data_IF_989162340011
#
_entry.id   IF_989162340011
#
_cell.length_a   1.000
_cell.length_b   1.000
_cell.length_c   1.000
_cell.angle_alpha   90.00
_cell.angle_beta   90.00
_cell.angle_gamma   90.00
#
_symmetry.space_group_name_H-M   'P 1'
#
loop_
_entity.id
_entity.type
_entity.pdbx_description
1 polymer ?
#
# COMPACT_ATOMS: atom_id res chain seq x y z
N UNK A 1 -7.66 3.87 10.50
CA UNK A 1 -6.73 3.26 10.14
C UNK A 1 -5.45 4.55 9.88
N UNK A 2 -4.25 3.74 10.44
CA UNK A 2 -2.81 4.77 10.21
C UNK A 2 -2.18 4.67 9.38
N UNK A 3 -1.89 5.42 8.83
CA UNK A 3 -0.79 5.22 7.36
C UNK A 3 0.26 5.37 7.83
N UNK A 4 0.83 5.54 8.84
CA UNK A 4 2.49 4.93 9.31
C UNK A 4 2.56 3.20 8.81
N UNK A 5 1.50 2.55 9.11
CA UNK A 5 2.14 1.10 9.24
C UNK A 5 1.91 0.74 7.55
N UNK A 6 0.97 1.46 6.79
CA UNK A 6 0.89 1.11 5.46
C UNK A 6 2.24 1.83 4.79
N UNK A 7 2.89 2.77 5.14
CA UNK A 7 3.92 3.35 4.93
C UNK A 7 5.05 2.35 5.17
N UNK A 8 5.42 1.57 6.18
CA UNK A 8 6.05 0.58 6.40
C UNK A 8 6.17 -0.56 5.98
N UNK A 9 4.69 -1.20 5.51
CA UNK A 9 4.51 -2.29 4.25
C UNK A 9 5.30 -1.51 2.77
N UNK A 10 5.26 -0.77 2.37
CA UNK A 10 5.34 -0.17 1.07
C UNK A 10 7.22 0.14 1.76
N UNK A 11 7.86 0.49 2.60
CA UNK A 11 9.61 0.73 2.91
C UNK A 11 9.95 -0.78 2.42
N UNK A 12 9.00 -1.65 3.71
CA UNK A 12 10.04 -2.97 3.38
C UNK A 12 9.91 -3.97 2.14
N UNK A 13 8.51 -3.68 1.00
CA UNK A 13 8.33 -4.27 0.11
C UNK A 13 8.95 -3.64 -1.09
N UNK A 14 9.36 -2.37 -1.28
CA UNK A 14 10.50 -1.53 -2.22
C UNK A 14 11.71 -1.34 -1.91
N UNK A 15 12.12 -2.02 -0.23
CA UNK A 15 13.20 -2.20 0.23
C UNK A 15 14.07 -0.78 0.00
N UNK A 16 13.11 0.51 0.14
CA UNK A 16 13.54 2.11 0.76
C UNK A 16 12.49 2.30 1.75
N UNK A 17 13.61 3.68 2.43
CA UNK A 17 13.70 4.28 3.76
C UNK A 17 12.66 5.15 3.28
N UNK A 18 12.74 6.11 1.96
CA UNK A 18 12.45 7.18 0.90
C UNK A 18 10.74 7.56 1.19
N UNK A 19 9.89 6.29 1.66
CA UNK A 19 8.56 6.19 1.45
C UNK A 19 7.90 7.52 2.69
N UNK A 20 6.71 8.11 1.97
CA UNK A 20 5.80 9.23 3.20
C UNK A 20 4.71 8.72 2.61
N UNK A 21 3.36 9.17 3.13
CA UNK A 21 2.19 8.77 3.01
C UNK A 21 1.52 9.06 1.76
N UNK A 22 2.15 9.96 0.78
CA UNK A 22 2.09 10.69 -0.22
C UNK A 22 2.99 10.17 -1.60
N UNK A 23 4.22 9.17 -1.23
CA UNK A 23 4.84 8.93 -2.16
C UNK A 23 3.96 7.69 -3.01
N UNK A 24 4.11 8.46 -4.39
CA UNK A 24 3.73 7.74 -5.85
C UNK A 24 4.60 6.18 -5.61
N UNK A 25 3.95 4.88 -5.50
CA UNK A 25 4.74 3.53 -5.53
C UNK A 25 5.68 3.28 -6.76
N UNK A 26 5.00 3.71 -8.32
CA UNK A 26 5.62 3.63 -9.27
C UNK A 26 6.87 4.47 -9.74
N UNK A 27 6.50 6.30 -9.00
CA UNK A 27 7.83 6.84 -9.21
C UNK A 27 9.39 6.03 -7.99
N UNK A 28 8.48 5.75 -7.13
CA UNK A 28 9.45 4.67 -6.25
C UNK A 28 10.10 3.30 -6.70
N UNK A 29 10.13 3.51 -8.05
CA UNK A 29 10.69 1.77 -8.74
C UNK A 29 9.58 0.37 -8.69
N UNK A 30 8.22 0.92 -7.98
CA UNK A 30 7.42 -0.26 -7.70
C UNK A 30 7.15 -0.71 -9.04
N UNK A 31 6.94 -1.90 -9.10
CA UNK A 31 6.16 -2.63 -10.44
C UNK A 31 5.04 -3.71 -10.03
N UNK A 32 4.08 -4.15 -10.98
CA UNK A 32 3.14 -4.97 -10.61
C UNK A 32 3.58 -6.29 -9.35
N UNK A 33 4.28 -7.11 -9.83
CA UNK A 33 5.30 -8.15 -9.02
C UNK A 33 5.25 -7.20 -7.51
N UNK A 34 5.83 -6.10 -7.20
CA UNK A 34 5.94 -5.58 -5.96
C UNK A 34 4.53 -5.31 -5.33
N UNK A 35 3.72 -4.88 -6.00
CA UNK A 35 2.16 -3.99 -5.99
C UNK A 35 1.58 -5.16 -5.16
N UNK A 36 1.47 -6.63 -5.85
CA UNK A 36 1.02 -7.79 -5.37
C UNK A 36 1.33 -8.05 -4.13
N UNK A 37 2.92 -7.54 -3.83
CA UNK A 37 3.28 -8.27 -2.57
C UNK A 37 2.97 -6.66 -1.47
N UNK A 38 2.91 -5.71 -2.26
CA UNK A 38 2.11 -4.43 -1.04
C UNK A 38 0.61 -5.17 -0.48
N UNK A 39 0.27 -5.49 -1.66
CA UNK A 39 -1.64 -6.23 -1.42
C UNK A 39 -1.62 -7.07 -0.44
N UNK A 40 -0.68 -8.22 -0.47
CA UNK A 40 -0.26 -9.61 0.00
C UNK A 40 -0.52 -9.17 1.68
N UNK A 41 0.60 -7.88 1.78
CA UNK A 41 0.82 -7.70 3.22
C UNK A 41 -0.07 -7.13 3.53
N UNK A 42 -0.81 -6.21 3.10
CA UNK A 42 -2.02 -5.41 3.51
C UNK A 42 -2.77 -6.23 3.73
N UNK A 43 -3.33 -7.46 3.13
CA UNK A 43 -4.31 -8.23 3.65
C UNK A 43 -3.98 -8.91 4.55
N UNK A 44 -2.52 -9.64 4.89
CA UNK A 44 -2.02 -10.39 6.26
C UNK A 44 -2.08 -9.37 7.30
N UNK A 45 -1.74 -8.28 7.32
CA UNK A 45 -1.79 -6.85 8.48
C UNK A 45 -3.38 -6.73 8.56
N UNK A 46 -3.57 -6.17 8.18
CA UNK A 46 -4.61 -5.75 8.20
C UNK A 46 -5.88 -6.67 7.85
N UNK A 47 -6.06 -7.78 7.43
CA UNK A 47 -7.41 -8.72 7.11
C UNK A 47 -7.51 -7.78 5.74
N UNK A 48 -7.47 -6.81 5.22
CA UNK A 48 -8.09 -5.92 3.92
C UNK A 48 -7.67 -6.52 2.70
N UNK A 49 -8.62 -6.97 1.81
CA UNK A 49 -8.31 -7.45 0.23
C UNK A 49 -8.72 -6.16 -0.55
N UNK A 50 -7.38 -5.80 -1.04
CA UNK A 50 -7.92 -4.74 -1.95
C UNK A 50 -7.18 -5.23 -3.39
N UNK A 51 -7.92 -4.85 -4.26
CA UNK A 51 -7.90 -5.76 -5.40
C UNK A 51 -6.23 -4.66 -6.46
N UNK A 52 -5.86 -5.01 -7.24
CA UNK A 52 -4.90 -4.55 -8.06
C UNK A 52 -5.41 -2.72 -8.53
N UNK A 53 -7.05 -3.02 -9.27
CA UNK A 53 -7.15 -1.59 -9.60
C UNK A 53 -7.44 -0.66 -8.59
N UNK A 54 -7.68 -1.16 -7.16
CA UNK A 54 -8.34 -0.36 -6.26
C UNK A 54 -6.90 0.08 -5.88
N UNK A 55 -5.69 -0.17 -6.23
CA UNK A 55 -4.54 0.20 -6.01
C UNK A 55 -4.43 1.48 -6.87
N UNK A 56 -4.04 0.38 -8.14
CA UNK A 56 -3.60 2.00 -9.35
C UNK A 56 -5.01 2.59 -9.29
N UNK A 57 -5.92 2.90 -8.78
CA UNK A 57 -6.57 4.24 -8.65
C UNK A 57 -5.53 4.98 -7.70
N UNK A 58 -4.91 4.71 -6.92
CA UNK A 58 -4.52 6.05 -6.03
C UNK A 58 -3.11 5.06 -5.60
N UNK A 59 -1.73 4.56 -6.44
CA UNK A 59 -0.80 3.99 -5.46
C UNK A 59 0.09 4.85 -4.49
N UNK A 60 -0.88 5.37 -3.50
CA UNK A 60 -0.10 5.86 -2.33
C UNK A 60 -0.38 5.15 -0.94
N UNK A 61 0.62 5.04 -0.05
CA UNK A 61 0.27 4.43 1.84
C UNK A 61 -0.83 5.11 2.02
N UNK A 62 -1.30 6.70 2.19
CA UNK A 62 -2.46 7.39 2.05
C UNK A 62 -3.67 6.89 1.55
N UNK A 63 -3.77 6.66 0.45
CA UNK A 63 -4.85 5.96 -0.44
C UNK A 63 -5.25 4.74 -0.29
N UNK A 64 -4.16 3.48 -0.20
CA UNK A 64 -4.35 1.96 0.67
C UNK A 64 -4.62 2.43 1.70
N UNK A 65 -4.34 3.44 3.21
CA UNK A 65 -4.80 3.22 3.95
C UNK A 65 -6.33 3.76 4.29
N UNK A 66 -6.46 4.76 3.91
CA UNK A 66 -8.32 4.93 3.28
C UNK A 66 -9.18 4.06 2.71
N UNK A 67 -8.85 3.54 1.65
CA UNK A 67 -9.13 2.43 1.47
C UNK A 67 -9.60 1.37 2.10
N UNK A 68 -8.99 0.84 3.24
CA UNK A 68 -9.38 -0.20 3.90
C UNK A 68 -9.84 0.49 5.46
N UNK A 69 -9.44 1.78 5.15
CA UNK A 69 -10.25 2.33 6.52
C UNK A 69 -12.01 2.61 5.89
N UNK A 70 -12.36 2.12 4.44
CA UNK A 70 -13.72 2.52 4.20
C UNK A 70 -13.89 1.11 3.81
N UNK A 71 -13.46 -0.06 3.74
CA UNK A 71 -14.22 -1.47 3.60
C UNK A 71 -15.09 -1.77 5.26
N UNK A 72 -16.16 -2.46 4.96
CA UNK A 72 -17.15 -2.69 5.58
C UNK A 72 -15.99 -4.33 6.64
N UNK A 73 -16.77 -3.98 7.92
CA UNK A 73 -15.90 -4.44 9.32
C UNK A 73 -16.34 -6.03 8.57
#
# INVERSE_FOLDING_TARGET
>A
MSVDGVVAIFRRVLETTEVTADSDFFALGGDSLIATRVLSAVARTYGAELSFDDFLAAPTPAAVAKKIASLPA
#
